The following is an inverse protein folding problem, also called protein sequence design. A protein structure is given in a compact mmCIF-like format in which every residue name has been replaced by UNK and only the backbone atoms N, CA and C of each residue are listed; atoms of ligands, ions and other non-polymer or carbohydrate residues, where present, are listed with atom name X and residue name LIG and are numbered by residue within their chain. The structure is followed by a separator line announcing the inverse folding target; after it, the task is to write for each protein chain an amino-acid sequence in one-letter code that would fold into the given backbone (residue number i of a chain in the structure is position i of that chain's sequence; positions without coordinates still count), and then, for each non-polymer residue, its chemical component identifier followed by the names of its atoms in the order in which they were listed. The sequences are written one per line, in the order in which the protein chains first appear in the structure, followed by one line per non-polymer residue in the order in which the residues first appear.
data_IF_424521420408
#
_entry.id   IF_424521420408
#
_cell.length_a   1.000
_cell.length_b   1.000
_cell.length_c   1.000
_cell.angle_alpha   90.00
_cell.angle_beta   90.00
_cell.angle_gamma   90.00
#
_symmetry.space_group_name_H-M   'P 1'
#
loop_
_entity.id
_entity.type
_entity.pdbx_description
1 polymer ?
#
# COMPACT_ATOMS: atom_id res chain seq x y z
N UNK A 1 70.50 40.21 13.20
CA UNK A 1 68.82 41.21 12.80
C UNK A 1 67.65 39.98 12.93
N UNK A 2 67.17 40.59 12.27
CA UNK A 2 65.42 39.90 13.06
C UNK A 2 65.10 39.28 11.78
N UNK A 3 63.57 38.77 12.08
CA UNK A 3 62.59 37.70 11.41
C UNK A 3 62.96 36.20 10.99
N UNK A 4 62.26 35.31 12.19
CA UNK A 4 60.86 35.07 12.37
C UNK A 4 59.61 35.35 11.32
N UNK A 5 58.91 34.11 10.76
CA UNK A 5 58.17 33.08 11.40
C UNK A 5 57.97 32.62 10.61
N UNK A 6 58.17 31.07 10.37
CA UNK A 6 57.05 30.00 10.03
C UNK A 6 57.31 28.30 11.16
N UNK A 7 57.10 28.62 12.39
CA UNK A 7 56.87 27.20 13.16
C UNK A 7 55.53 26.79 12.96
N UNK A 8 55.71 25.33 12.55
CA UNK A 8 54.44 24.52 12.93
C UNK A 8 53.65 23.71 11.95
N UNK A 9 54.05 22.74 11.07
CA UNK A 9 53.30 21.95 10.57
C UNK A 9 54.53 20.49 10.60
N UNK A 10 54.79 20.18 11.59
CA UNK A 10 55.59 18.94 12.37
C UNK A 10 54.53 17.99 13.04
N UNK A 11 53.81 17.89 13.13
CA UNK A 11 53.23 17.07 14.37
C UNK A 11 51.99 16.10 14.05
N UNK A 12 51.56 15.48 13.43
CA UNK A 12 50.31 14.59 13.75
C UNK A 12 50.46 13.08 12.45
N UNK A 13 51.60 12.30 13.10
CA UNK A 13 52.03 10.82 13.42
C UNK A 13 51.32 10.55 14.88
N UNK A 14 49.81 10.19 14.80
CA UNK A 14 49.32 9.87 15.81
C UNK A 14 47.69 9.84 16.25
N UNK A 15 46.94 9.55 15.02
CA UNK A 15 45.56 9.50 14.99
C UNK A 15 45.36 7.86 14.49
N UNK A 16 46.37 6.91 14.59
CA UNK A 16 45.15 5.63 14.13
C UNK A 16 45.12 5.04 15.38
N UNK A 17 43.58 5.84 15.91
CA UNK A 17 43.30 5.16 17.32
C UNK A 17 41.88 5.54 17.87
N UNK A 18 41.74 6.49 16.87
CA UNK A 18 40.22 7.23 16.71
C UNK A 18 39.32 6.03 15.92
N UNK A 19 38.98 5.07 16.83
CA UNK A 19 37.48 4.07 15.82
C UNK A 19 36.58 4.42 15.84
N UNK A 20 36.55 5.45 14.76
CA UNK A 20 35.27 5.80 13.82
C UNK A 20 34.61 4.90 13.09
N UNK A 21 33.71 3.92 13.81
CA UNK A 21 32.90 3.39 13.32
C UNK A 21 32.42 4.04 11.61
N UNK A 22 32.66 2.94 10.55
CA UNK A 22 32.22 3.13 9.47
C UNK A 22 30.44 3.64 9.27
N UNK A 23 30.01 3.49 10.03
CA UNK A 23 28.65 3.71 9.84
C UNK A 23 28.04 4.93 10.28
N UNK A 24 29.07 6.12 10.45
CA UNK A 24 28.95 7.35 10.56
C UNK A 24 28.28 8.23 9.43
N UNK A 25 29.48 7.75 8.01
CA UNK A 25 28.76 8.41 6.67
C UNK A 25 27.83 8.41 5.80
N UNK A 26 27.03 7.74 6.24
CA UNK A 26 25.46 7.88 5.82
C UNK A 26 24.02 8.26 6.57
N UNK A 27 23.25 9.16 6.14
CA UNK A 27 22.00 9.10 6.42
C UNK A 27 21.37 7.94 6.09
N UNK A 28 21.15 6.89 6.82
CA UNK A 28 20.23 5.95 7.05
C UNK A 28 18.81 6.28 6.95
N UNK A 29 18.49 6.70 5.66
CA UNK A 29 17.15 7.25 5.45
C UNK A 29 16.82 5.74 5.83
N UNK A 30 15.71 5.18 6.64
CA UNK A 30 15.37 4.39 6.66
C UNK A 30 13.99 4.55 6.27
N UNK A 31 14.04 4.18 5.44
CA UNK A 31 12.14 4.82 4.69
C UNK A 31 11.70 3.77 5.43
N UNK A 32 10.62 4.21 6.20
CA UNK A 32 9.54 2.82 6.94
C UNK A 32 8.89 2.04 5.84
N UNK A 33 9.53 0.34 5.86
CA UNK A 33 9.27 -0.26 5.03
C UNK A 33 7.70 -0.41 5.60
N UNK A 34 6.75 0.58 4.93
CA UNK A 34 4.98 0.40 5.03
C UNK A 34 5.16 -0.82 4.25
N UNK A 35 5.16 -1.94 4.71
CA UNK A 35 4.95 -3.22 4.17
C UNK A 35 3.51 -2.68 3.47
N UNK A 36 3.29 -3.00 2.04
CA UNK A 36 2.55 -2.29 1.14
C UNK A 36 1.85 -3.63 1.42
N UNK A 37 0.55 -3.33 1.82
CA UNK A 37 -0.58 -4.62 1.86
C UNK A 37 -0.75 -5.04 0.89
N UNK A 38 0.04 -6.46 0.86
CA UNK A 38 -0.04 -7.45 -0.27
C UNK A 38 -1.10 -7.41 -1.14
N UNK A 39 -1.01 -7.62 -2.19
CA UNK A 39 -2.13 -7.03 -3.19
C UNK A 39 -3.61 -8.43 -3.10
N UNK A 40 -2.87 -9.49 -3.23
CA UNK A 40 -3.58 -10.56 -2.06
C UNK A 40 -4.82 -10.35 -1.23
N UNK A 41 -3.99 -9.86 0.21
CA UNK A 41 -4.55 -10.18 1.16
C UNK A 41 -6.10 -8.96 1.18
N UNK A 42 -5.50 -7.48 0.21
CA UNK A 42 -6.21 -6.56 -0.30
C UNK A 42 -7.40 -7.20 -1.41
N UNK A 43 -7.25 -7.96 -1.91
CA UNK A 43 -8.09 -8.65 -2.94
C UNK A 43 -9.22 -9.84 -2.12
N UNK A 44 -8.70 -10.20 -1.21
CA UNK A 44 -9.10 -10.82 -0.06
C UNK A 44 -10.12 -10.61 0.78
N UNK A 45 -9.72 -9.16 1.15
CA UNK A 45 -10.60 -8.06 1.86
C UNK A 45 -11.74 -7.74 1.23
N UNK A 46 -11.72 -7.25 0.01
CA UNK A 46 -12.53 -7.07 -1.47
C UNK A 46 -13.88 -8.44 -1.36
N UNK A 47 -13.20 -9.29 -1.72
CA UNK A 47 -14.10 -10.37 -2.18
C UNK A 47 -14.74 -10.87 -0.27
N UNK A 48 -14.41 -10.73 0.42
CA UNK A 48 -15.09 -10.92 1.52
C UNK A 48 -15.96 -9.90 2.34
N UNK A 49 -15.55 -8.55 2.09
CA UNK A 49 -16.73 -7.58 1.87
C UNK A 49 -18.01 -7.48 1.07
N UNK A 50 -17.15 -8.39 -0.35
CA UNK A 50 -19.08 -8.53 -1.29
C UNK A 50 -19.28 -9.26 -0.50
N UNK A 51 -18.64 -10.48 -0.35
CA UNK A 51 -20.15 -11.58 0.78
C UNK A 51 -20.61 -11.23 1.93
N UNK A 52 -20.32 -10.00 2.64
CA UNK A 52 -20.38 -9.72 3.90
C UNK A 52 -21.75 -8.66 3.46
N UNK A 53 -21.73 -8.04 2.78
CA UNK A 53 -22.54 -6.87 1.71
C UNK A 53 -23.24 -8.13 1.18
N UNK A 54 -23.34 -8.62 0.61
CA UNK A 54 -24.48 -9.19 -0.61
C UNK A 54 -25.32 -10.33 0.78
N UNK A 55 -24.71 -10.87 2.26
CA UNK A 55 -25.50 -11.39 3.24
C UNK A 55 -26.50 -10.66 3.41
N UNK A 56 -26.05 -9.13 4.46
CA UNK A 56 -26.81 -8.20 4.48
C UNK A 56 -27.78 -8.25 3.77
N UNK A 57 -27.10 -7.89 2.42
CA UNK A 57 -28.50 -7.22 0.91
C UNK A 57 -29.48 -8.42 1.36
N UNK A 58 -29.11 -9.45 1.56
CA UNK A 58 -30.63 -10.92 0.93
C UNK A 58 -31.33 -10.66 2.72
N UNK A 59 -30.46 -10.19 3.87
CA UNK A 59 -31.43 -9.94 5.04
C UNK A 59 -32.63 -8.72 4.90
N UNK A 60 -31.72 -7.42 4.69
CA UNK A 60 -32.56 -6.66 3.92
C UNK A 60 -34.24 -6.73 2.92
N UNK A 61 -33.74 -7.66 1.86
CA UNK A 61 -34.61 -7.96 0.69
C UNK A 61 -35.82 -9.11 1.78
N UNK A 62 -35.45 -9.88 2.90
CA UNK A 62 -36.27 -10.72 3.44
C UNK A 62 -37.03 -10.02 4.68
N UNK A 63 -36.54 -8.75 4.99
CA UNK A 63 -37.31 -8.05 5.82
C UNK A 63 -37.92 -6.99 4.88
N UNK A 64 -37.98 -6.71 4.21
CA UNK A 64 -38.27 -6.53 3.31
C UNK A 64 -39.74 -6.87 2.16
N UNK A 65 -39.88 -7.82 2.08
CA UNK A 65 -40.40 -9.20 1.67
C UNK A 65 -41.58 -9.19 3.00
N UNK A 66 -41.26 -8.69 3.68
CA UNK A 66 -42.01 -9.23 5.48
C UNK A 66 -42.88 -8.08 5.84
N UNK A 67 -42.58 -6.90 4.54
CA UNK A 67 -43.43 -5.82 5.07
C UNK A 67 -43.34 -4.85 5.71
N UNK A 68 -41.93 -4.67 6.14
CA UNK A 68 -41.30 -3.56 6.51
C UNK A 68 -41.08 -2.61 5.57
N UNK A 69 -41.26 -1.03 6.21
CA UNK A 69 -41.42 0.32 5.40
C UNK A 69 -40.27 0.48 4.16
N UNK A 70 -40.39 -0.23 3.50
CA UNK A 70 -38.83 0.33 2.60
C UNK A 70 -39.14 1.06 1.10
N UNK A 71 -38.80 2.06 0.72
CA UNK A 71 -38.68 2.71 -0.18
C UNK A 71 -38.52 2.25 -1.12
N UNK A 72 -39.42 2.01 -2.72
CA UNK A 72 -39.27 1.11 -3.89
C UNK A 72 -38.13 2.04 -4.19
N UNK A 73 -37.87 3.30 -4.38
CA UNK A 73 -37.11 4.02 -5.00
C UNK A 73 -35.59 3.57 -4.44
N UNK A 74 -35.53 3.28 -3.36
CA UNK A 74 -33.80 2.64 -2.62
C UNK A 74 -33.84 0.95 -3.21
N UNK A 75 -34.68 0.48 -3.17
CA UNK A 75 -34.81 -0.76 -4.38
C UNK A 75 -33.82 -0.53 -5.69
N UNK A 76 -34.93 -0.12 -6.34
CA UNK A 76 -34.13 0.01 -7.44
C UNK A 76 -32.75 0.74 -8.14
N UNK A 77 -32.49 1.81 -7.35
CA UNK A 77 -31.39 2.45 -7.23
C UNK A 77 -30.13 1.87 -6.75
N UNK A 78 -29.95 0.67 -5.30
CA UNK A 78 -29.49 -0.56 -5.21
C UNK A 78 -29.07 -1.32 -6.33
N UNK A 79 -30.24 -1.99 -7.05
CA UNK A 79 -30.61 -2.60 -8.45
C UNK A 79 -29.49 -2.12 -9.28
N UNK A 80 -29.60 -0.67 -9.28
CA UNK A 80 -28.86 0.06 -11.06
C UNK A 80 -27.48 -0.06 -10.34
N UNK A 81 -26.95 0.14 -8.58
CA UNK A 81 -25.83 0.78 -7.71
C UNK A 81 -24.95 -1.06 -8.77
N UNK A 82 -25.64 -2.49 -8.02
CA UNK A 82 -25.12 -3.13 -7.61
C UNK A 82 -24.78 -3.95 -9.80
N UNK A 83 -25.58 -3.35 -10.37
CA UNK A 83 -25.47 -3.98 -11.61
C UNK A 83 -24.03 -3.51 -12.17
N UNK A 84 -23.83 -2.09 -12.07
CA UNK A 84 -22.95 -1.12 -12.16
C UNK A 84 -21.72 -1.49 -11.49
N UNK A 85 -21.52 -1.69 -10.43
CA UNK A 85 -20.41 -2.37 -9.40
C UNK A 85 -20.42 -3.65 -10.32
N UNK A 86 -20.77 -4.84 -10.44
CA UNK A 86 -20.76 -5.90 -11.13
C UNK A 86 -19.80 -5.67 -12.30
N UNK A 87 -20.66 -4.93 -13.18
CA UNK A 87 -19.81 -4.42 -14.32
C UNK A 87 -17.77 -4.33 -13.90
N UNK A 88 -18.00 -3.03 -13.16
CA UNK A 88 -17.15 -2.49 -12.76
C UNK A 88 -16.11 -3.61 -12.20
N UNK A 89 -16.19 -4.38 -11.30
CA UNK A 89 -16.00 -5.67 -10.88
C UNK A 89 -15.03 -6.47 -11.49
N UNK A 90 -15.79 -6.86 -12.64
CA UNK A 90 -15.44 -7.80 -14.08
C UNK A 90 -14.43 -6.56 -14.74
N UNK A 91 -14.43 -5.62 -15.08
CA UNK A 91 -13.09 -5.03 -15.70
C UNK A 91 -12.04 -4.92 -15.03
N UNK A 92 -12.21 -4.86 -13.62
CA UNK A 92 -10.87 -4.95 -12.68
C UNK A 92 -10.40 -6.45 -12.80
N UNK A 93 -11.13 -7.21 -12.83
CA UNK A 93 -11.29 -8.77 -12.03
C UNK A 93 -10.13 -8.83 -13.76
N UNK A 94 -10.55 -8.65 -14.67
CA UNK A 94 -9.60 -8.49 -16.12
C UNK A 94 -8.39 -7.63 -15.69
N UNK A 95 -8.57 -6.50 -15.64
CA UNK A 95 -7.05 -5.63 -15.48
C UNK A 95 -6.16 -6.34 -14.28
N UNK A 96 -6.61 -7.17 -13.40
CA UNK A 96 -5.68 -7.87 -12.49
C UNK A 96 -4.94 -8.69 -13.05
N UNK A 97 -5.55 -9.46 -13.68
CA UNK A 97 -5.05 -10.93 -14.47
C UNK A 97 -4.14 -10.28 -15.90
N UNK A 98 -3.93 -9.39 -16.45
CA UNK A 98 -3.51 -8.58 -17.28
C UNK A 98 -1.99 -8.09 -16.26
N UNK A 99 -2.42 -7.07 -14.93
CA UNK A 99 -1.18 -7.14 -14.41
C UNK A 99 -0.32 -8.51 -14.00
N UNK A 100 -1.10 -9.18 -13.80
CA UNK A 100 -0.07 -10.13 -13.00
C UNK A 100 0.64 -11.20 -14.02
N UNK A 101 0.20 -11.07 -15.11
CA UNK A 101 0.52 -11.61 -16.54
C UNK A 101 1.83 -10.75 -16.94
N UNK A 102 1.89 -9.58 -16.97
CA UNK A 102 2.84 -8.39 -17.28
C UNK A 102 4.22 -8.41 -16.24
N UNK A 103 3.84 -8.72 -15.19
CA UNK A 103 4.70 -8.20 -13.35
C UNK A 103 5.36 -9.89 -14.57
N UNK A 104 5.16 -10.91 -14.27
CA UNK A 104 5.61 -12.13 -14.84
C UNK A 104 6.70 -12.25 -16.30
N UNK A 105 6.13 -11.29 -17.09
CA UNK A 105 6.54 -11.12 -18.68
C UNK A 105 7.81 -10.13 -18.19
N UNK A 106 7.70 -9.51 -17.63
CA UNK A 106 9.22 -8.29 -16.98
C UNK A 106 10.31 -9.17 -16.39
N UNK A 107 9.61 -10.44 -15.27
CA UNK A 107 10.64 -11.15 -14.74
C UNK A 107 11.32 -12.08 -15.30
N UNK A 108 11.03 -12.54 -16.32
CA UNK A 108 11.92 -13.58 -17.51
C UNK A 108 13.59 -12.56 -18.12
#
# INVERSE_FOLDING_TARGET
MAMNQLNGIEAIGGLKGIGIPESILAPQIQQPVVEKPDFGQLLQMAIKSINETSVNANEAIEKLAAGQNIDLHNVVLAAQKSYLTLQFALQIKNKISDAYQEIMRMTI
#
